data_IF_857769810362
#
_entry.id   IF_857769810362
#
_cell.length_a   1.000
_cell.length_b   1.000
_cell.length_c   1.000
_cell.angle_alpha   90.00
_cell.angle_beta   90.00
_cell.angle_gamma   90.00
#
_symmetry.space_group_name_H-M   'P 1'
#
loop_
_entity.id
_entity.type
_entity.pdbx_description
1 polymer ?
#
# COMPACT_ATOMS: atom_id res chain seq x y z
N UNK A 1 1.33 -1.07 6.19
CA UNK A 1 1.25 -1.04 7.81
C UNK A 1 -0.15 -2.42 7.83
N UNK A 2 0.34 -2.83 8.82
CA UNK A 2 -1.35 -3.40 9.26
C UNK A 2 -1.95 -3.48 10.69
N UNK A 3 -2.09 -1.78 10.73
CA UNK A 3 -2.58 -1.53 12.39
C UNK A 3 -4.01 -2.46 12.82
N UNK A 4 -4.25 -3.17 11.72
CA UNK A 4 -5.87 -4.02 11.88
C UNK A 4 -5.30 -5.48 11.77
N UNK A 5 -3.89 -5.71 12.21
CA UNK A 5 -3.19 -6.83 12.19
C UNK A 5 -3.23 -7.17 13.36
N UNK A 6 -3.39 -8.54 13.71
CA UNK A 6 -3.08 -9.05 15.44
C UNK A 6 -1.92 -8.91 15.51
N UNK A 7 -1.40 -8.17 16.76
CA UNK A 7 -0.39 -8.12 17.51
C UNK A 7 0.56 -9.56 17.26
N UNK A 8 1.68 -9.92 16.61
CA UNK A 8 2.32 -10.95 17.12
C UNK A 8 3.39 -10.86 18.36
N UNK A 9 3.99 -12.02 18.84
CA UNK A 9 4.98 -11.89 19.79
C UNK A 9 6.08 -11.35 19.40
N UNK A 10 6.58 -11.56 18.24
CA UNK A 10 8.37 -10.94 17.96
C UNK A 10 7.90 -9.69 16.82
N UNK A 11 8.98 -9.29 16.60
CA UNK A 11 9.35 -8.34 15.83
C UNK A 11 9.80 -9.71 14.48
N UNK A 12 9.50 -9.26 13.23
CA UNK A 12 9.99 -10.03 12.17
C UNK A 12 10.88 -10.79 11.75
N UNK A 13 11.29 -11.83 11.89
CA UNK A 13 11.83 -12.81 12.51
C UNK A 13 13.03 -13.10 11.28
N UNK A 14 12.89 -12.40 9.86
CA UNK A 14 13.96 -12.51 8.69
C UNK A 14 14.53 -11.40 9.00
N UNK A 15 13.87 -10.58 9.49
CA UNK A 15 15.07 -8.75 9.61
C UNK A 15 15.54 -8.93 11.06
N UNK A 16 14.93 -9.06 12.21
CA UNK A 16 15.75 -8.75 13.40
C UNK A 16 16.41 -10.31 14.40
N UNK A 17 17.17 -9.96 14.92
CA UNK A 17 17.06 -10.86 16.10
C UNK A 17 15.81 -11.34 16.58
N UNK A 18 15.73 -12.64 17.24
CA UNK A 18 14.89 -13.03 18.08
C UNK A 18 14.81 -13.07 19.13
N UNK A 19 16.28 -13.08 19.49
CA UNK A 19 16.60 -13.13 21.17
C UNK A 19 15.87 -12.00 21.93
N UNK A 20 16.04 -10.68 21.51
CA UNK A 20 15.49 -9.72 22.49
C UNK A 20 14.34 -9.03 21.51
N UNK A 21 13.20 -9.38 21.78
CA UNK A 21 11.64 -8.36 22.28
C UNK A 21 11.81 -7.17 22.26
N UNK A 22 12.41 -6.91 23.47
CA UNK A 22 12.43 -5.36 23.85
C UNK A 22 13.71 -4.19 23.52
N UNK A 23 14.61 -5.17 22.72
CA UNK A 23 15.43 -3.77 22.14
C UNK A 23 16.23 -4.89 21.31
N UNK A 24 15.16 -4.86 19.60
CA UNK A 24 15.91 -6.07 18.38
C UNK A 24 16.55 -5.36 17.79
N UNK A 25 17.79 -6.37 17.56
CA UNK A 25 19.02 -6.37 16.66
C UNK A 25 18.72 -6.42 15.52
N UNK A 26 18.87 -5.44 14.49
CA UNK A 26 18.54 -5.56 12.94
C UNK A 26 20.06 -6.73 12.59
N UNK A 27 19.32 -7.69 11.82
CA UNK A 27 20.30 -9.11 11.56
C UNK A 27 21.61 -8.13 10.78
N UNK A 28 22.94 -9.13 10.96
CA UNK A 28 24.33 -7.99 10.05
C UNK A 28 24.19 -8.69 8.65
N UNK A 29 23.25 -9.34 8.20
CA UNK A 29 23.02 -9.95 6.68
C UNK A 29 22.39 -8.84 6.18
N UNK A 30 21.81 -8.03 6.96
CA UNK A 30 20.45 -7.29 6.13
C UNK A 30 21.22 -5.86 6.30
N UNK A 31 21.90 -5.58 7.54
CA UNK A 31 22.64 -4.13 7.56
C UNK A 31 23.85 -4.48 6.65
N UNK A 32 24.27 -5.21 6.18
CA UNK A 32 25.22 -5.13 5.06
C UNK A 32 24.37 -5.09 3.51
N UNK A 33 23.79 -5.86 3.91
CA UNK A 33 22.85 -5.22 2.23
C UNK A 33 22.29 -3.88 2.15
N UNK A 34 22.11 -3.24 3.33
CA UNK A 34 21.23 -1.53 3.29
C UNK A 34 22.88 -1.15 3.21
N UNK A 35 23.83 -1.33 3.56
CA UNK A 35 24.98 -0.53 3.80
C UNK A 35 26.02 -1.04 1.96
N UNK A 36 25.61 -1.65 1.51
CA UNK A 36 26.69 -2.48 0.00
C UNK A 36 25.56 -1.34 -0.78
N UNK A 37 24.40 -1.21 -0.69
CA UNK A 37 23.67 -0.43 -1.45
C UNK A 37 23.67 1.14 -1.67
N UNK A 38 24.19 1.41 -0.11
CA UNK A 38 24.30 3.07 -0.13
C UNK A 38 25.73 3.56 -0.33
N UNK A 39 26.80 2.30 -0.16
CA UNK A 39 27.79 2.80 -0.68
C UNK A 39 27.95 3.27 -2.06
N UNK A 40 27.29 3.24 -2.83
CA UNK A 40 27.61 3.79 -3.87
C UNK A 40 27.46 5.03 -4.54
N UNK A 41 25.94 5.52 -3.30
CA UNK A 41 25.96 6.99 -2.77
C UNK A 41 26.74 7.69 -2.64
N UNK A 42 27.39 6.80 -1.72
CA UNK A 42 28.30 7.39 -0.20
C UNK A 42 29.90 8.07 -1.19
N UNK A 43 30.10 7.61 -2.49
CA UNK A 43 31.29 8.14 -3.97
C UNK A 43 30.64 9.07 -4.35
N UNK A 44 28.91 10.08 -3.98
CA UNK A 44 29.16 11.35 -4.73
C UNK A 44 28.83 12.10 -3.68
N UNK A 45 27.52 11.49 -2.65
CA UNK A 45 27.68 12.00 -1.28
C UNK A 45 27.60 11.95 0.10
N UNK A 46 28.42 11.82 0.93
CA UNK A 46 28.26 11.33 2.45
C UNK A 46 27.08 11.14 3.14
N UNK A 47 26.43 10.07 3.30
CA UNK A 47 25.37 9.87 4.18
C UNK A 47 25.46 9.79 5.57
N UNK A 48 24.95 10.84 6.26
CA UNK A 48 25.43 11.55 7.63
C UNK A 48 24.46 10.45 8.32
N UNK A 49 22.70 10.51 8.18
CA UNK A 49 22.23 9.14 8.99
C UNK A 49 21.45 8.50 8.07
N UNK A 50 20.65 7.26 8.62
CA UNK A 50 19.58 6.26 7.80
C UNK A 50 18.86 6.00 9.05
N UNK A 51 17.83 5.57 8.80
CA UNK A 51 17.02 5.09 9.79
C UNK A 51 15.94 4.27 9.29
N UNK A 52 15.46 3.27 9.89
CA UNK A 52 14.09 2.63 9.50
C UNK A 52 12.58 3.08 9.85
N UNK A 53 11.96 3.48 9.30
CA UNK A 53 10.28 3.60 9.52
C UNK A 53 9.28 2.38 9.32
N UNK A 54 8.27 2.63 10.06
CA UNK A 54 7.15 2.31 9.53
C UNK A 54 6.72 0.74 10.45
N UNK A 55 6.33 -0.36 9.57
CA UNK A 55 5.39 -1.46 10.34
C UNK A 55 6.18 -2.33 10.54
N UNK A 56 7.27 -2.42 10.28
CA UNK A 56 8.42 -3.64 9.80
C UNK A 56 9.39 -3.37 11.61
N UNK A 57 8.85 -2.27 12.11
CA UNK A 57 9.42 -2.02 13.91
C UNK A 57 8.22 -2.16 14.66
N UNK A 58 6.89 -2.53 13.83
CA UNK A 58 5.83 -3.11 15.10
C UNK A 58 5.72 -4.59 14.82
N UNK A 59 4.87 -4.82 16.10
CA UNK A 59 4.46 -5.99 16.43
C UNK A 59 3.02 -6.48 15.07
N UNK A 60 2.87 -5.27 14.38
CA UNK A 60 1.87 -5.59 13.66
C UNK A 60 2.07 -5.49 11.86
N UNK A 61 3.50 -6.26 11.62
CA UNK A 61 4.12 -6.41 10.35
C UNK A 61 3.31 -7.26 9.35
N UNK A 62 3.38 -6.94 8.51
CA UNK A 62 2.89 -8.14 7.50
C UNK A 62 4.05 -8.84 6.94
N UNK A 63 4.14 -10.43 6.45
CA UNK A 63 5.07 -11.17 6.05
C UNK A 63 5.43 -10.50 4.90
N UNK A 64 5.47 -9.39 3.90
CA UNK A 64 6.04 -8.76 3.14
C UNK A 64 6.10 -7.57 3.16
N UNK A 65 5.87 -7.08 4.47
CA UNK A 65 6.20 -5.67 4.91
C UNK A 65 7.72 -5.24 4.34
N UNK A 66 7.64 -4.23 3.64
CA UNK A 66 8.79 -3.00 3.42
C UNK A 66 9.52 -2.77 4.22
N UNK A 67 10.70 -2.55 4.29
CA UNK A 67 11.76 -1.49 5.14
C UNK A 67 11.69 -0.20 4.42
N UNK A 68 11.25 0.62 5.49
CA UNK A 68 11.23 2.40 5.01
C UNK A 68 12.66 2.27 5.53
N UNK A 69 13.41 2.97 4.51
CA UNK A 69 14.54 3.64 4.73
C UNK A 69 14.49 4.64 4.63
N UNK A 70 14.61 6.34 5.52
CA UNK A 70 14.95 7.23 5.10
C UNK A 70 16.54 7.82 5.34
N UNK A 71 17.21 8.28 4.21
CA UNK A 71 18.40 8.53 4.24
C UNK A 71 18.88 9.98 4.20
N UNK A 72 19.62 10.64 5.06
CA UNK A 72 19.99 12.12 4.93
C UNK A 72 21.31 11.87 4.41
N UNK A 73 21.49 12.96 3.26
CA UNK A 73 22.94 13.45 2.37
C UNK A 73 23.54 14.80 2.82
N UNK A 74 24.41 14.51 2.57
CA UNK A 74 25.87 16.19 3.00
C UNK A 74 25.20 16.30 1.33
N UNK A 75 24.43 17.63 1.16
CA UNK A 75 24.63 18.09 0.20
C UNK A 75 24.80 19.61 0.15
N UNK A 76 25.31 20.49 -0.61
CA UNK A 76 25.16 21.64 -0.49
C UNK A 76 23.94 22.43 -0.77
N UNK A 77 23.77 23.30 0.19
CA UNK A 77 22.50 23.90 -0.04
C UNK A 77 21.40 24.43 -1.36
N UNK A 78 22.70 25.19 -2.18
CA UNK A 78 22.01 25.52 -3.57
C UNK A 78 22.02 24.24 -4.18
N UNK A 79 22.49 23.22 -4.28
CA UNK A 79 22.20 21.97 -4.96
C UNK A 79 20.96 20.86 -4.69
N UNK A 80 20.55 21.21 -3.07
CA UNK A 80 19.35 20.39 -2.58
C UNK A 80 18.72 19.34 -3.19
N UNK A 81 17.36 20.42 -3.80
CA UNK A 81 16.75 19.69 -4.77
C UNK A 81 17.44 19.61 -5.97
N UNK A 82 17.71 19.74 -6.88
CA UNK A 82 17.95 19.44 -7.92
C UNK A 82 19.29 18.04 -7.83
N UNK A 83 20.04 17.86 -6.92
CA UNK A 83 20.43 16.54 -6.39
C UNK A 83 19.41 15.73 -6.18
N UNK A 84 18.98 15.82 -5.17
CA UNK A 84 17.83 15.40 -5.00
C UNK A 84 17.08 14.36 -5.69
N UNK A 85 16.31 14.86 -7.12
CA UNK A 85 15.67 15.04 -7.86
C UNK A 85 16.76 14.03 -8.93
N UNK A 86 18.10 14.09 -9.37
CA UNK A 86 18.42 13.45 -10.01
C UNK A 86 19.14 12.04 -9.06
N UNK A 87 19.32 11.85 -7.68
CA UNK A 87 19.75 10.84 -7.21
C UNK A 87 18.29 10.05 -7.21
N UNK A 88 17.56 10.27 -6.85
CA UNK A 88 16.20 9.60 -6.77
C UNK A 88 15.62 8.99 -8.35
N UNK A 89 15.83 9.88 -9.70
CA UNK A 89 15.70 9.43 -10.40
C UNK A 89 16.99 8.19 -11.34
N UNK A 90 18.12 8.43 -10.56
CA UNK A 90 19.28 7.31 -10.80
C UNK A 90 19.07 6.49 -10.20
N UNK A 91 18.92 6.05 -8.44
CA UNK A 91 18.38 4.84 -7.85
C UNK A 91 17.55 4.37 -7.60
N UNK A 92 16.35 5.32 -7.74
CA UNK A 92 15.26 4.66 -7.17
C UNK A 92 13.94 4.55 -8.30
N UNK A 93 14.02 4.95 -9.45
CA UNK A 93 13.63 4.54 -10.78
C UNK A 93 13.78 3.05 -10.77
N UNK A 94 12.71 2.65 -11.31
CA UNK A 94 12.42 0.98 -11.61
C UNK A 94 12.96 0.62 -13.81
N UNK A 95 13.78 2.11 -14.14
CA UNK A 95 13.95 1.95 -15.53
C UNK A 95 15.54 2.47 -15.58
N UNK A 96 16.18 2.45 -14.48
CA UNK A 96 17.39 2.97 -13.93
C UNK A 96 17.86 1.18 -13.83
N UNK A 97 19.18 0.93 -14.54
CA UNK A 97 19.72 -0.29 -13.75
C UNK A 97 20.74 -0.15 -12.68
N UNK A 98 20.81 0.76 -12.36
CA UNK A 98 21.52 1.37 -10.94
C UNK A 98 20.55 1.18 -10.12
N UNK A 99 19.10 0.87 -9.98
CA UNK A 99 17.78 0.72 -9.07
C UNK A 99 18.24 -0.03 -7.93
N UNK A 100 18.09 0.77 -6.88
CA UNK A 100 17.70 -0.18 -5.74
C UNK A 100 16.93 -0.44 -4.73
N UNK A 101 15.89 0.56 -4.67
CA UNK A 101 13.76 0.41 -4.96
C UNK A 101 13.45 -0.57 -4.91
N UNK A 102 12.74 -1.22 -3.99
CA UNK A 102 12.05 -2.41 -3.86
C UNK A 102 12.90 -3.65 -4.28
N UNK A 103 14.11 -3.69 -3.98
CA UNK A 103 15.03 -5.35 -4.02
C UNK A 103 14.48 -5.85 -2.78
N UNK A 104 14.05 -7.03 -2.35
CA UNK A 104 13.93 -8.09 -1.84
C UNK A 104 15.22 -8.25 -0.91
N UNK A 105 15.50 -8.11 0.47
CA UNK A 105 16.11 -9.18 1.70
C UNK A 105 16.45 -10.40 1.16
N UNK A 106 17.18 -11.01 0.79
CA UNK A 106 17.84 -12.13 0.13
C UNK A 106 17.14 -13.41 0.89
N UNK A 107 16.22 -14.08 0.43
CA UNK A 107 15.16 -15.32 1.33
C UNK A 107 14.26 -14.68 1.85
N UNK A 108 13.82 -13.77 1.60
CA UNK A 108 12.29 -13.02 2.44
C UNK A 108 11.53 -12.41 1.14
N UNK A 109 10.55 -11.66 1.50
CA UNK A 109 9.51 -10.60 0.67
C UNK A 109 9.28 -9.71 0.93
N UNK A 110 10.55 -9.58 2.08
CA UNK A 110 10.68 -7.96 2.87
C UNK A 110 11.41 -6.87 1.40
N UNK A 111 11.18 -6.22 0.80
CA UNK A 111 11.21 -5.03 -0.14
C UNK A 111 12.05 -4.02 0.78
N UNK A 112 13.06 -3.49 0.50
CA UNK A 112 13.59 -2.06 0.74
C UNK A 112 13.61 -1.26 -0.01
N UNK A 113 12.81 -0.04 0.36
CA UNK A 113 12.48 0.66 0.03
C UNK A 113 13.37 2.40 1.20
N UNK A 114 13.84 3.41 -0.06
CA UNK A 114 14.75 4.46 0.21
C UNK A 114 14.15 5.73 0.05
N UNK A 115 14.35 6.42 0.52
CA UNK A 115 13.71 8.10 0.64
C UNK A 115 14.89 8.88 0.99
N UNK A 116 15.63 9.65 -0.28
CA UNK A 116 16.46 10.71 -0.55
C UNK A 116 15.68 11.58 0.42
N UNK A 117 16.99 12.04 1.38
CA UNK A 117 16.43 13.64 2.12
C UNK A 117 17.93 14.47 2.25
N UNK A 118 17.99 15.39 1.46
CA UNK A 118 19.34 16.19 1.68
C UNK A 118 19.19 17.51 2.25
N UNK A 119 18.52 17.25 3.95
CA UNK A 119 18.28 18.77 4.66
C UNK A 119 17.87 17.83 5.98
N UNK A 120 18.38 18.38 7.38
CA UNK A 120 17.86 17.72 8.37
C UNK A 120 16.16 18.19 8.78
N UNK A 121 16.01 19.37 8.47
CA UNK A 121 14.79 19.57 9.14
C UNK A 121 13.77 18.66 8.65
N UNK A 122 13.22 18.65 7.00
CA UNK A 122 12.75 17.23 6.24
C UNK A 122 12.79 16.43 7.17
N UNK A 123 14.43 15.94 7.24
CA UNK A 123 14.80 14.72 7.88
C UNK A 123 13.91 14.49 9.10
N UNK A 124 13.97 14.99 9.81
CA UNK A 124 13.43 15.28 11.59
C UNK A 124 11.91 15.24 11.66
N UNK A 125 11.76 16.32 10.58
CA UNK A 125 10.41 15.93 10.24
C UNK A 125 9.23 14.47 10.11
N UNK A 126 10.27 14.15 8.88
CA UNK A 126 9.48 12.69 8.45
C UNK A 126 10.07 11.49 9.49
N UNK A 127 10.97 11.73 10.96
CA UNK A 127 10.99 10.84 11.46
C UNK A 127 10.17 11.13 12.84
N UNK A 128 9.63 12.41 12.98
CA UNK A 128 8.70 12.83 13.68
C UNK A 128 7.15 12.08 13.71
N UNK A 129 6.67 12.20 12.49
CA UNK A 129 5.68 11.94 11.83
C UNK A 129 5.53 10.18 11.63
N UNK A 130 6.38 9.64 11.83
CA UNK A 130 6.60 7.81 11.71
C UNK A 130 6.07 7.54 12.87
N UNK A 131 5.61 6.12 12.79
CA UNK A 131 4.81 5.54 14.11
C UNK A 131 6.02 5.31 15.01
N UNK A 132 7.08 4.55 14.43
CA UNK A 132 8.28 4.15 14.75
C UNK A 132 9.79 4.37 14.15
N UNK A 133 11.01 4.81 14.65
CA UNK A 133 11.73 5.19 13.83
C UNK A 133 13.20 4.34 14.78
N UNK A 134 14.41 3.44 14.33
CA UNK A 134 15.20 3.23 14.11
C UNK A 134 16.54 3.42 13.57
N UNK A 135 17.24 3.61 14.25
CA UNK A 135 18.65 4.35 14.19
C UNK A 135 19.47 2.42 13.97
N UNK A 136 19.74 2.77 12.37
CA UNK A 136 20.15 1.33 11.74
C UNK A 136 21.49 1.45 12.39
N UNK A 137 22.33 2.15 12.30
CA UNK A 137 24.40 2.41 12.81
C UNK A 137 24.07 2.42 14.62
N UNK A 138 22.98 2.19 14.88
CA UNK A 138 23.56 2.46 16.53
C UNK A 138 22.57 1.31 17.23
N UNK A 139 22.06 0.63 16.34
CA UNK A 139 21.12 -0.60 16.85
C UNK A 139 20.14 -0.36 17.56
N UNK A 140 19.62 1.19 17.58
CA UNK A 140 18.40 1.50 18.67
C UNK A 140 17.25 2.44 18.55
N UNK A 141 15.99 2.29 19.12
CA UNK A 141 15.18 2.77 18.66
C UNK A 141 15.12 4.42 19.11
N UNK A 142 15.05 5.52 18.14
CA UNK A 142 15.20 6.99 18.62
C UNK A 142 13.75 7.17 19.13
N UNK A 143 12.13 6.03 18.09
CA UNK A 143 11.18 6.33 18.48
C UNK A 143 10.52 4.90 18.63
N UNK A 144 9.77 4.42 19.65
CA UNK A 144 9.30 3.18 19.72
C UNK A 144 7.61 3.52 19.23
N UNK A 145 7.17 2.35 18.85
CA UNK A 145 6.12 2.53 18.45
C UNK A 145 5.02 2.32 19.97
N UNK A 146 4.13 3.08 19.65
CA UNK A 146 2.85 2.85 21.06
C UNK A 146 2.37 1.66 21.18
N UNK A 147 2.26 1.10 22.09
CA UNK A 147 1.42 -0.15 22.16
C UNK A 147 -0.39 0.76 22.37
N UNK A 148 -0.85 0.44 21.43
CA UNK A 148 -2.39 0.84 21.42
C UNK A 148 -3.26 -0.61 21.37
N UNK A 149 -4.51 -0.48 21.43
CA UNK A 149 -5.34 -1.12 21.30
C UNK A 149 -6.55 -0.87 20.02
N UNK A 150 -6.24 -1.64 19.09
CA UNK A 150 -6.77 -1.65 17.91
C UNK A 150 -7.78 -1.42 18.38
N UNK A 151 -8.70 -0.77 17.96
CA UNK A 151 -10.48 -0.66 18.22
C UNK A 151 -11.46 -0.98 16.51
N UNK A 152 -11.63 -2.26 15.83
CA UNK A 152 -12.07 -1.99 14.27
C UNK A 152 -13.61 -1.33 14.42
N UNK A 153 -14.65 -0.90 15.86
CA UNK A 153 -15.75 -0.79 15.83
C UNK A 153 -15.65 0.69 15.20
N UNK A 154 -14.76 1.44 15.32
CA UNK A 154 -14.62 2.88 15.02
C UNK A 154 -15.11 2.93 13.33
N UNK A 155 -14.34 1.80 12.70
CA UNK A 155 -14.36 2.20 11.28
C UNK A 155 -15.68 0.83 10.53
N UNK A 156 -16.27 -0.04 11.01
CA UNK A 156 -16.55 -0.68 10.84
C UNK A 156 -17.96 -0.04 9.50
N UNK A 157 -18.60 1.14 10.38
CA UNK A 157 -19.49 1.53 9.81
C UNK A 157 -19.33 1.94 8.14
N UNK A 158 -18.21 2.94 7.99
CA UNK A 158 -17.57 3.69 6.98
C UNK A 158 -17.21 2.70 5.85
N UNK A 159 -16.49 1.65 6.23
CA UNK A 159 -15.57 0.21 5.80
C UNK A 159 -16.97 0.04 4.69
N UNK A 160 -17.85 -0.80 5.58
CA UNK A 160 -19.10 -1.64 5.36
C UNK A 160 -19.83 -0.40 4.18
N UNK A 161 -20.04 0.60 4.14
CA UNK A 161 -20.35 1.86 3.26
C UNK A 161 -19.75 1.54 2.14
N UNK A 162 -18.51 1.82 1.90
CA UNK A 162 -17.58 2.09 1.08
C UNK A 162 -17.65 0.35 0.06
N UNK A 163 -17.25 -0.71 0.85
CA UNK A 163 -17.79 -1.91 0.41
C UNK A 163 -19.20 -2.32 -0.18
N UNK A 164 -19.78 -1.96 0.24
CA UNK A 164 -21.39 -1.74 -0.34
C UNK A 164 -21.19 -1.08 -1.78
N UNK A 165 -20.98 0.35 -1.59
CA UNK A 165 -20.71 1.14 -2.87
C UNK A 165 -20.19 0.59 -3.93
N UNK A 166 -18.46 -0.09 -4.00
CA UNK A 166 -17.90 -0.87 -4.48
C UNK A 166 -18.57 -2.55 -5.28
N UNK A 167 -19.75 -2.85 -4.14
CA UNK A 167 -19.85 -4.33 -4.75
C UNK A 167 -21.10 -4.06 -5.23
N UNK A 168 -22.13 -2.98 -5.52
CA UNK A 168 -22.50 -2.54 -6.38
C UNK A 168 -22.63 -2.21 -7.89
N UNK A 169 -21.56 -1.43 -7.99
CA UNK A 169 -20.74 -1.67 -9.45
C UNK A 169 -20.24 -2.62 -9.85
N UNK A 170 -19.58 -3.45 -8.78
CA UNK A 170 -19.05 -4.83 -9.20
C UNK A 170 -20.06 -5.70 -9.89
N UNK A 171 -21.60 -6.01 -9.58
CA UNK A 171 -22.46 -6.39 -9.29
C UNK A 171 -22.96 -5.79 -10.64
N UNK A 172 -22.88 -4.50 -11.07
CA UNK A 172 -23.66 -4.22 -12.31
C UNK A 172 -22.37 -4.88 -14.06
N UNK A 173 -21.22 -4.99 -13.13
CA UNK A 173 -20.22 -5.19 -14.19
C UNK A 173 -20.66 -6.81 -14.50
N UNK A 174 -20.70 -7.52 -13.42
CA UNK A 174 -20.46 -8.88 -13.96
C UNK A 174 -22.12 -9.23 -14.41
N UNK A 175 -23.15 -9.07 -14.57
CA UNK A 175 -24.37 -8.90 -14.96
C UNK A 175 -23.92 -8.51 -16.83
N UNK A 176 -23.35 -7.43 -16.75
CA UNK A 176 -23.16 -6.97 -18.01
C UNK A 176 -22.44 -8.15 -18.97
N UNK A 177 -21.52 -8.28 -18.15
CA UNK A 177 -20.35 -9.45 -18.84
C UNK A 177 -21.02 -10.60 -19.35
N UNK A 178 -22.41 -10.84 -18.01
CA UNK A 178 -22.92 -12.22 -18.64
C UNK A 178 -23.63 -11.68 -19.72
N UNK A 179 -24.65 -10.93 -20.04
CA UNK A 179 -25.58 -10.43 -20.99
C UNK A 179 -24.73 -10.41 -22.34
N UNK A 180 -23.19 -9.50 -22.28
CA UNK A 180 -22.70 -9.63 -23.40
C UNK A 180 -22.27 -11.22 -23.92
N UNK A 181 -21.80 -11.74 -22.84
CA UNK A 181 -21.33 -13.60 -23.67
C UNK A 181 -22.24 -14.14 -24.01
N UNK A 182 -23.73 -14.10 -23.51
CA UNK A 182 -24.93 -14.44 -24.09
C UNK A 182 -25.03 -13.79 -25.66
N UNK A 183 -24.83 -13.21 -25.39
CA UNK A 183 -25.59 -11.92 -26.83
C UNK A 183 -24.11 -12.40 -27.75
N UNK A 184 -23.17 -12.75 -27.50
CA UNK A 184 -21.67 -13.01 -28.50
C UNK A 184 -22.08 -14.55 -28.89
N UNK A 185 -22.67 -15.30 -28.38
CA UNK A 185 -22.95 -17.19 -28.71
C UNK A 185 -23.88 -16.99 -29.92
N UNK A 186 -24.59 -15.40 -29.87
CA UNK A 186 -25.27 -15.55 -31.15
C UNK A 186 -25.10 -15.84 -32.55
N UNK A 187 -25.24 -16.35 -33.43
CA UNK A 187 -25.03 -16.21 -34.85
C UNK A 187 -26.16 -15.06 -35.35
N UNK A 188 -25.04 -14.23 -36.70
CA UNK A 188 -25.81 -12.78 -37.20
C UNK A 188 -27.13 -13.23 -37.86
N UNK A 189 -28.13 -12.38 -37.49
CA UNK A 189 -30.00 -12.99 -37.96
C UNK A 189 -30.56 -13.25 -36.61
N UNK A 190 -30.03 -13.75 -35.85
CA UNK A 190 -31.05 -14.76 -35.09
C UNK A 190 -31.27 -13.44 -33.84
N UNK A 191 -31.02 -12.34 -33.93
CA UNK A 191 -31.51 -11.05 -32.83
C UNK A 191 -31.32 -10.05 -33.92
N UNK A 192 -32.56 -9.19 -33.80
CA UNK A 192 -32.10 -7.75 -34.63
C UNK A 192 -30.92 -6.81 -33.90
N UNK A 193 -30.46 -6.11 -35.09
CA UNK A 193 -29.58 -5.72 -34.14
C UNK A 193 -27.96 -6.25 -33.60
N UNK A 194 -27.88 -7.28 -33.85
CA UNK A 194 -26.89 -7.86 -32.63
C UNK A 194 -25.96 -7.17 -32.20
N UNK A 195 -25.05 -6.23 -33.64
CA UNK A 195 -23.52 -5.93 -33.46
C UNK A 195 -24.00 -4.51 -32.59
N UNK A 196 -25.13 -3.88 -32.95
CA UNK A 196 -25.46 -2.91 -31.96
C UNK A 196 -25.51 -3.18 -30.63
N UNK A 197 -26.43 -4.30 -30.29
CA UNK A 197 -26.49 -4.38 -28.87
C UNK A 197 -25.27 -5.31 -28.17
N UNK A 198 -23.88 -5.51 -28.74
CA UNK A 198 -22.81 -6.10 -28.49
C UNK A 198 -22.21 -4.54 -27.86
N UNK A 199 -22.22 -3.74 -29.28
CA UNK A 199 -21.46 -1.81 -28.80
C UNK A 199 -22.46 -1.79 -27.91
N UNK A 200 -23.25 -1.63 -26.81
CA UNK A 200 -24.20 -1.42 -26.14
C UNK A 200 -23.38 -1.93 -24.77
N UNK A 201 -23.57 -3.32 -24.88
CA UNK A 201 -22.88 -3.92 -23.54
C UNK A 201 -21.28 -3.44 -23.36
N UNK A 202 -20.66 -3.47 -24.35
CA UNK A 202 -19.51 -3.42 -23.88
C UNK A 202 -19.10 -1.57 -23.74
N UNK A 203 -19.74 -1.11 -24.13
CA UNK A 203 -19.97 0.84 -23.48
C UNK A 203 -20.60 0.37 -22.04
N UNK A 204 -21.43 -0.68 -21.53
CA UNK A 204 -22.17 -0.58 -19.99
C UNK A 204 -20.78 -0.79 -19.69
N UNK A 205 -20.27 -2.51 -19.94
CA UNK A 205 -19.26 -2.91 -19.20
C UNK A 205 -17.63 -1.78 -18.67
N UNK A 206 -17.65 -1.09 -19.85
CA UNK A 206 -16.64 -0.16 -19.66
C UNK A 206 -16.64 1.22 -19.11
N UNK A 207 -18.22 1.57 -18.77
CA UNK A 207 -18.00 2.45 -18.41
C UNK A 207 -18.15 2.01 -16.38
N UNK A 208 -18.97 0.67 -16.10
CA UNK A 208 -18.69 0.24 -14.68
C UNK A 208 -17.24 -0.45 -14.60
N UNK A 209 -16.41 -0.61 -15.17
CA UNK A 209 -14.92 -0.18 -15.16
C UNK A 209 -14.40 0.80 -14.95
N UNK A 210 -15.14 1.88 -15.78
CA UNK A 210 -14.49 3.52 -15.25
C UNK A 210 -14.77 4.07 -13.69
N UNK A 211 -16.21 3.67 -13.43
CA UNK A 211 -17.17 3.93 -12.15
C UNK A 211 -15.80 3.27 -11.26
N UNK A 212 -15.29 1.73 -11.28
CA UNK A 212 -14.39 1.37 -9.93
C UNK A 212 -13.34 2.10 -10.62
N UNK A 213 -12.46 2.19 -11.08
CA UNK A 213 -11.28 3.08 -11.19
C UNK A 213 -11.66 4.21 -10.56
N UNK A 214 -12.01 5.13 -11.11
CA UNK A 214 -12.31 6.36 -10.02
C UNK A 214 -12.78 6.23 -8.76
N UNK A 215 -13.53 4.81 -8.31
CA UNK A 215 -13.39 4.74 -7.00
C UNK A 215 -12.20 4.25 -5.98
N UNK A 216 -11.39 3.55 -6.87
CA UNK A 216 -9.57 3.19 -6.22
C UNK A 216 -8.91 4.77 -6.35
N UNK A 217 -9.22 5.26 -7.50
CA UNK A 217 -8.12 6.57 -7.07
C UNK A 217 -8.99 7.61 -6.34
N UNK A 218 -10.26 7.77 -6.10
CA UNK A 218 -10.68 8.97 -4.65
C UNK A 218 -10.60 8.16 -3.64
N UNK A 219 -10.50 6.62 -3.19
CA UNK A 219 -9.37 6.20 -1.91
C UNK A 219 -8.06 6.74 -1.92
N UNK A 220 -7.00 6.65 -2.61
CA UNK A 220 -5.94 6.80 -3.05
C UNK A 220 -5.56 8.42 -2.41
N UNK A 221 -6.93 9.27 -2.83
CA UNK A 221 -6.54 10.54 -3.02
C UNK A 221 -7.06 10.81 -1.76
N UNK A 222 -8.35 10.45 -1.04
CA UNK A 222 -8.85 10.42 0.25
C UNK A 222 -7.39 10.23 1.47
N UNK A 223 -6.39 8.94 1.35
CA UNK A 223 -5.21 8.42 1.94
C UNK A 223 -4.67 9.64 1.97
N UNK A 224 -4.27 10.03 0.86
CA UNK A 224 -2.84 10.78 0.54
C UNK A 224 -3.85 12.64 1.29
N UNK A 225 -4.30 12.95 1.10
CA UNK A 225 -4.96 13.87 2.33
C UNK A 225 -4.99 13.89 3.39
N UNK A 226 -5.40 12.58 3.58
CA UNK A 226 -5.30 12.80 4.97
C UNK A 226 -3.89 12.58 6.01
N UNK A 227 -3.13 12.20 5.18
CA UNK A 227 -1.49 12.23 5.78
C UNK A 227 -1.00 14.03 5.72
N UNK A 228 -0.98 14.97 4.13
CA UNK A 228 -0.99 15.80 4.10
C UNK A 228 -1.17 16.96 4.55
N UNK A 229 -2.84 16.77 5.78
CA UNK A 229 -3.45 18.04 6.46
C UNK A 229 -2.37 17.34 7.98
N UNK A 230 -2.62 18.14 8.61
CA UNK A 230 -2.39 18.34 10.01
C UNK A 230 -3.50 17.83 10.84
N UNK A 231 -3.75 17.01 11.68
CA UNK A 231 -5.15 16.54 12.17
C UNK A 231 -5.52 18.01 13.20
N UNK A 232 -7.10 17.52 13.18
CA UNK A 232 -7.62 18.26 14.29
C UNK A 232 -7.13 17.93 15.73
N UNK A 233 -7.64 19.18 16.50
CA UNK A 233 -7.58 18.77 18.40
C UNK A 233 -8.66 17.18 18.38
N UNK A 234 -9.60 17.25 17.71
CA UNK A 234 -10.54 16.12 18.44
C UNK A 234 -10.18 14.83 17.62
N UNK A 235 -9.46 14.75 16.49
CA UNK A 235 -8.99 14.04 16.01
C UNK A 235 -7.38 13.66 16.29
N UNK A 236 -6.87 14.16 16.85
CA UNK A 236 -5.86 13.69 17.63
C UNK A 236 -6.11 13.11 19.51
N UNK A 237 -7.36 13.44 19.90
CA UNK A 237 -7.82 13.10 21.06
C UNK A 237 -8.10 11.57 20.66
N UNK A 238 -9.09 11.38 19.57
CA UNK A 238 -9.52 10.16 19.24
C UNK A 238 -8.31 9.20 18.79
N UNK A 239 -8.00 9.79 17.93
CA UNK A 239 -6.86 8.54 17.37
C UNK A 239 -5.58 8.48 17.58
N UNK A 240 -4.71 9.92 18.18
CA UNK A 240 -3.42 9.97 18.52
C UNK A 240 -2.65 10.40 17.26
N UNK A 241 -3.08 9.55 16.03
CA UNK A 241 -1.99 9.46 15.03
C UNK A 241 -2.37 9.56 13.92
N UNK A 242 -1.63 9.74 12.56
CA UNK A 242 -2.75 10.07 11.45
C UNK A 242 -2.65 8.43 10.65
N UNK A 243 -1.98 7.80 11.32
CA UNK A 243 -2.50 6.05 10.51
C UNK A 243 -3.71 5.56 11.22
N UNK A 244 -4.19 6.12 12.49
CA UNK A 244 -5.29 5.68 12.97
C UNK A 244 -6.53 7.03 12.35
N UNK A 245 -6.50 7.57 11.48
CA UNK A 245 -7.71 8.22 10.84
C UNK A 245 -8.61 7.38 9.93
N UNK A 246 -9.52 7.24 10.17
CA UNK A 246 -10.44 6.83 9.59
C UNK A 246 -10.42 6.57 7.75
N UNK A 247 -10.14 7.72 7.20
CA UNK A 247 -9.53 7.07 5.75
C UNK A 247 -7.93 6.07 5.65
N UNK A 248 -7.18 6.35 6.34
CA UNK A 248 -6.34 5.39 6.25
C UNK A 248 -6.36 4.52 6.69
N UNK A 249 -7.25 3.91 8.12
CA UNK A 249 -7.47 2.53 7.99
C UNK A 249 -8.64 1.82 7.11
N UNK A 250 -9.75 2.38 6.87
CA UNK A 250 -10.28 2.21 5.65
C UNK A 250 -9.80 1.38 4.48
N UNK A 251 -9.04 2.36 4.14
CA UNK A 251 -8.04 2.45 2.91
C UNK A 251 -7.02 0.65 3.27
N UNK A 252 -6.60 0.79 4.31
CA UNK A 252 -5.40 -0.29 4.58
C UNK A 252 -6.60 -2.01 4.38
N UNK A 253 -7.83 -1.28 5.64
CA UNK A 253 -9.30 -3.00 5.43
C UNK A 253 -9.34 -3.01 3.84
N UNK A 254 -9.55 -2.34 3.02
CA UNK A 254 -9.66 -2.39 1.10
C UNK A 254 -8.52 -3.37 0.81
N UNK A 255 -7.58 -2.67 0.95
CA UNK A 255 -6.18 -3.83 0.95
C UNK A 255 -6.34 -5.00 1.26
N UNK A 256 -6.28 -4.97 2.56
CA UNK A 256 -6.40 -6.09 3.10
C UNK A 256 -7.31 -7.10 2.88
N UNK A 257 -8.61 -7.03 2.57
CA UNK A 257 -9.59 -7.31 1.44
C UNK A 257 -9.74 -8.03 0.25
N UNK A 258 -8.79 -7.34 -0.47
CA UNK A 258 -8.30 -7.27 -2.01
C UNK A 258 -9.20 -6.34 -2.85
N UNK A 259 -10.09 -5.67 -2.08
CA UNK A 259 -10.70 -4.83 -3.05
C UNK A 259 -10.26 -3.63 -3.86
N UNK A 260 -8.99 -2.99 -3.03
CA UNK A 260 -7.88 -2.22 -4.10
C UNK A 260 -7.27 -2.67 -4.77
N UNK A 261 -6.76 -4.37 -4.39
CA UNK A 261 -6.21 -5.15 -6.15
C UNK A 261 -7.14 -5.16 -6.85
N UNK A 262 -8.26 -4.98 -6.73
CA UNK A 262 -9.32 -5.31 -7.99
C UNK A 262 -10.16 -3.76 -8.55
N UNK A 263 -9.50 -2.99 -7.99
CA UNK A 263 -10.09 -1.44 -8.23
C UNK A 263 -8.72 -1.06 -9.14
N UNK A 264 -7.41 -1.11 -8.79
CA UNK A 264 -6.48 -0.59 -9.82
C UNK A 264 -6.13 -1.83 -10.72
N UNK A 265 -6.77 -2.93 -10.63
CA UNK A 265 -6.83 -3.86 -12.15
C UNK A 265 -8.10 -3.15 -12.95
N UNK A 266 -9.40 -2.77 -12.85
CA UNK A 266 -9.90 -1.75 -13.63
C UNK A 266 -9.11 -0.68 -13.82
N UNK A 267 -8.53 0.00 -13.01
CA UNK A 267 -7.56 1.14 -13.80
C UNK A 267 -6.63 0.73 -14.86
N UNK A 268 -6.29 -0.34 -14.64
CA UNK A 268 -4.90 -0.81 -15.89
C UNK A 268 -5.40 -1.29 -16.41
N UNK A 269 -6.75 -1.70 -16.98
CA UNK A 269 -7.53 -2.28 -18.21
C UNK A 269 -8.16 -1.01 -19.14
N UNK A 270 -8.31 0.09 -17.81
CA UNK A 270 -8.43 1.49 -18.91
C UNK A 270 -7.79 2.02 -19.60
N UNK A 271 -6.04 1.91 -19.15
CA UNK A 271 -4.94 2.63 -19.11
C UNK A 271 -4.08 1.86 -20.41
N UNK A 272 -4.54 0.77 -20.56
CA UNK A 272 -4.29 -0.41 -21.31
C UNK A 272 -4.63 0.23 -22.98
N UNK A 273 -5.94 0.89 -23.00
CA UNK A 273 -6.62 1.69 -24.08
C UNK A 273 -8.21 0.84 -23.96
N UNK A 274 -8.01 0.08 -24.50
CA UNK A 274 -9.77 -0.45 -24.93
C UNK A 274 -9.67 -1.86 -24.26
N UNK A 275 -11.16 -2.06 -23.72
CA UNK A 275 -11.68 -3.24 -22.88
C UNK A 275 -11.99 -4.56 -23.86
N UNK A 276 -10.71 -5.33 -24.31
CA UNK A 276 -10.61 -6.78 -25.01
C UNK A 276 -11.78 -8.12 -23.77
N UNK A 277 -11.76 -9.03 -25.05
CA UNK A 277 -12.04 -10.25 -24.42
C UNK A 277 -11.51 -10.80 -23.56
N UNK A 278 -9.89 -10.60 -23.93
CA UNK A 278 -9.28 -11.61 -22.61
C UNK A 278 -8.94 -10.63 -21.09
N UNK A 279 -9.54 -9.16 -21.01
CA UNK A 279 -9.50 -8.32 -20.61
C UNK A 279 -10.82 -8.63 -19.26
N UNK A 280 -11.96 -8.72 -20.71
CA UNK A 280 -13.29 -9.18 -19.66
C UNK A 280 -13.09 -10.70 -19.21
N UNK A 281 -12.10 -11.46 -19.57
CA UNK A 281 -12.10 -13.04 -18.98
C UNK A 281 -11.29 -12.96 -17.36
N UNK A 282 -10.26 -11.61 -17.85
CA UNK A 282 -9.63 -11.67 -16.32
C UNK A 282 -10.30 -10.94 -15.35
N UNK A 283 -11.65 -10.23 -15.77
CA UNK A 283 -12.47 -9.85 -14.43
C UNK A 283 -13.08 -10.70 -14.25
N UNK A 284 -13.54 -11.54 -15.43
CA UNK A 284 -14.86 -12.91 -14.70
C UNK A 284 -13.59 -13.74 -13.75
N UNK A 285 -12.59 -13.75 -14.05
CA UNK A 285 -12.03 -14.50 -12.79
C UNK A 285 -11.41 -14.58 -11.95
N UNK A 286 -11.56 -13.41 -11.31
CA UNK A 286 -11.60 -12.71 -9.62
C UNK A 286 -13.13 -12.58 -9.11
N UNK A 287 -14.04 -13.00 -9.46
CA UNK A 287 -15.22 -13.40 -9.05
C UNK A 287 -14.97 -14.44 -7.53
N UNK A 288 -14.29 -15.15 -7.77
CA UNK A 288 -13.96 -16.50 -6.90
C UNK A 288 -12.87 -15.80 -5.89
N UNK A 289 -12.24 -14.68 -5.80
CA UNK A 289 -11.51 -14.58 -5.13
C UNK A 289 -11.98 -13.80 -3.75
N UNK A 290 -12.75 -13.22 -3.16
CA UNK A 290 -13.24 -12.33 -2.74
C UNK A 290 -14.42 -13.08 -1.51
N UNK A 291 -13.91 -13.54 -0.87
CA UNK A 291 -14.37 -13.94 0.80
C UNK A 291 -15.70 -13.14 1.33
N UNK A 292 -17.01 -13.45 1.91
CA UNK A 292 -17.94 -12.41 1.80
C UNK A 292 -16.59 -12.18 3.18
N UNK A 293 -17.06 -10.44 3.43
CA UNK A 293 -16.53 -9.66 4.25
C UNK A 293 -16.92 -9.53 5.55
N UNK A 294 -18.19 -10.34 5.98
CA UNK A 294 -18.87 -10.90 6.98
C UNK A 294 -18.20 -11.99 7.91
N UNK A 295 -17.25 -13.27 6.75
CA UNK A 295 -16.65 -13.90 7.61
C UNK A 295 -15.69 -13.71 7.88
N UNK A 296 -15.00 -12.33 7.14
CA UNK A 296 -13.78 -12.13 8.00
C UNK A 296 -13.81 -11.27 8.78
N UNK A 297 -14.61 -10.09 8.72
CA UNK A 297 -15.32 -9.52 9.90
C UNK A 297 -15.47 -10.36 11.55
N UNK A 298 -16.33 -11.20 11.44
CA UNK A 298 -16.75 -12.35 12.10
C UNK A 298 -15.39 -12.93 12.89
N UNK A 299 -14.30 -13.20 11.97
CA UNK A 299 -13.19 -14.22 12.58
C UNK A 299 -12.48 -12.49 13.18
N UNK A 300 -12.31 -11.82 12.88
CA UNK A 300 -11.47 -10.26 12.97
C UNK A 300 -12.22 -9.81 14.75
N UNK A 301 -13.51 -9.88 14.63
CA UNK A 301 -14.19 -9.84 16.03
C UNK A 301 -14.03 -10.97 17.01
N UNK A 302 -14.03 -11.81 16.51
CA UNK A 302 -13.95 -13.33 17.35
C UNK A 302 -12.56 -13.20 18.25
N UNK A 303 -11.53 -12.96 17.13
CA UNK A 303 -10.19 -12.70 17.80
C UNK A 303 -9.66 -11.65 18.64
N UNK A 304 -10.20 -10.33 18.63
CA UNK A 304 -10.35 -9.09 19.42
C UNK A 304 -10.61 -9.47 20.68
N UNK A 305 -12.03 -10.62 21.28
CA UNK A 305 -12.42 -10.68 22.25
C UNK A 305 -11.65 -12.39 23.05
N UNK A 306 -10.71 -12.90 22.76
CA UNK A 306 -9.94 -14.01 22.98
C UNK A 306 -8.49 -13.41 23.49
#
# INVERSE_FOLDING_TARGET
ESIIDIPRSTYAPMVFDKEDTSNPVIKPSVIKMIEDQLAEFEKEYPVLKYTLIGSILTHRYRNDADLDINVLFDVPVDKREDERVRLSKKYLSAKNPDNIQGKEIPNTKHPVNYYFITDKETYDSQNAKADAVFDIKNQKFVKRPEDFKFDINLYLKDFERKVQEIDVVKGELQRDIIDYDELSELKPGEIKNLEKRLTSKLNEIEKSIQDLSDMGDVADAERRDAFDKDMTPDEIKTFSIKNRLPKNVIYKMLEKYHYLTFLKKCKKILDDGEVTDAEIDTLRKEENGHRPVQEALDKTSKLVFA
#
